data_IF_712264882791
#
_entry.id   IF_712264882791
#
_cell.length_a   1.000
_cell.length_b   1.000
_cell.length_c   1.000
_cell.angle_alpha   90.00
_cell.angle_beta   90.00
_cell.angle_gamma   90.00
#
_symmetry.space_group_name_H-M   'P 1'
#
loop_
_entity.id
_entity.type
_entity.pdbx_description
1 polymer ?
#
# COMPACT_ATOMS: atom_id res chain seq x y z
N UNK A 1 -9.24 -11.45 13.42
CA UNK A 1 -8.08 -11.11 13.51
C UNK A 1 -6.81 -12.50 13.76
N UNK A 2 -6.55 -13.42 12.55
CA UNK A 2 -5.85 -14.11 12.72
C UNK A 2 -4.19 -14.17 13.13
N UNK A 3 -3.10 -14.65 13.20
CA UNK A 3 -1.38 -14.31 13.52
C UNK A 3 -1.47 -15.72 12.16
N UNK A 4 -0.67 -15.04 10.96
CA UNK A 4 -0.38 -15.69 9.70
C UNK A 4 1.27 -16.69 10.48
N UNK A 5 0.82 -18.01 10.95
CA UNK A 5 2.40 -18.52 10.67
C UNK A 5 2.92 -19.48 9.83
N UNK A 6 4.19 -19.94 9.61
CA UNK A 6 4.37 -20.55 8.75
C UNK A 6 3.50 -21.59 8.00
N UNK A 7 2.78 -22.61 8.80
CA UNK A 7 1.96 -23.07 8.74
C UNK A 7 1.04 -23.27 8.86
N UNK A 8 -0.04 -21.95 8.56
CA UNK A 8 -1.70 -21.53 8.64
C UNK A 8 -1.96 -21.59 7.44
N UNK A 9 -2.84 -22.60 7.64
CA UNK A 9 -4.27 -22.57 6.17
C UNK A 9 -4.51 -21.47 5.49
N UNK A 10 -4.82 -20.74 4.77
CA UNK A 10 -5.08 -19.27 4.62
C UNK A 10 -6.41 -18.99 3.71
N UNK A 11 -6.88 -20.67 3.64
CA UNK A 11 -7.91 -20.80 2.72
C UNK A 11 -9.43 -20.22 2.93
N UNK A 12 -9.58 -20.12 4.63
CA UNK A 12 -10.38 -19.67 5.32
C UNK A 12 -10.60 -18.12 5.42
N UNK A 13 -9.64 -17.60 4.88
CA UNK A 13 -9.17 -15.67 5.00
C UNK A 13 -9.90 -15.18 3.63
N UNK A 14 -10.17 -14.01 3.75
CA UNK A 14 -10.61 -13.55 2.30
C UNK A 14 -9.62 -11.80 2.21
N UNK A 15 -9.19 -11.79 3.24
CA UNK A 15 -8.16 -10.65 4.02
C UNK A 15 -7.05 -11.00 4.57
N UNK A 16 -5.98 -10.57 4.23
CA UNK A 16 -4.52 -10.51 5.30
C UNK A 16 -4.43 -9.17 5.84
N UNK A 17 -4.11 -8.53 6.90
CA UNK A 17 -3.62 -7.78 6.99
C UNK A 17 -2.17 -7.89 7.78
N UNK A 18 -0.84 -7.00 7.16
CA UNK A 18 0.08 -6.82 7.84
C UNK A 18 0.32 -5.72 8.49
N UNK A 19 0.43 -5.78 9.81
CA UNK A 19 0.36 -4.59 10.87
C UNK A 19 1.73 -3.42 10.09
N UNK A 20 2.45 -2.33 10.26
CA UNK A 20 3.29 -1.74 10.54
C UNK A 20 4.50 -2.54 11.46
N UNK A 21 4.98 -3.07 10.78
CA UNK A 21 6.57 -4.40 11.14
C UNK A 21 7.55 -4.16 10.14
N UNK A 22 8.92 -4.01 10.39
CA UNK A 22 9.67 -4.24 9.93
C UNK A 22 9.93 -5.54 9.17
N UNK A 23 10.05 -5.54 7.56
CA UNK A 23 10.43 -7.26 7.02
C UNK A 23 11.09 -7.77 7.33
N UNK A 24 12.38 -7.63 8.42
CA UNK A 24 13.08 -8.82 8.72
C UNK A 24 12.58 -9.07 9.79
N UNK A 25 11.70 -8.38 11.17
CA UNK A 25 11.13 -8.88 11.96
C UNK A 25 9.97 -10.01 11.39
N UNK A 26 9.67 -9.61 10.16
CA UNK A 26 8.41 -10.37 10.13
C UNK A 26 8.90 -11.50 9.17
N UNK A 27 9.73 -11.54 8.79
CA UNK A 27 10.24 -12.97 8.35
C UNK A 27 10.80 -13.97 9.29
N UNK A 28 11.75 -12.69 10.12
CA UNK A 28 12.71 -13.97 11.09
C UNK A 28 12.32 -14.23 12.51
N UNK A 29 11.66 -12.41 12.78
CA UNK A 29 10.99 -12.74 14.50
C UNK A 29 11.65 -12.29 15.02
N UNK A 30 11.30 -13.09 16.29
CA UNK A 30 12.37 -12.87 17.47
C UNK A 30 13.31 -13.96 17.73
N UNK A 31 14.84 -14.09 17.78
CA UNK A 31 15.75 -14.96 17.92
C UNK A 31 15.56 -15.68 19.21
N UNK A 32 15.44 -16.95 19.16
CA UNK A 32 15.73 -18.47 20.35
C UNK A 32 16.02 -17.22 22.22
N UNK A 33 15.65 -17.46 22.80
CA UNK A 33 16.21 -16.50 24.06
C UNK A 33 16.01 -15.23 24.42
N UNK A 34 15.39 -14.76 23.33
CA UNK A 34 14.80 -13.60 23.73
C UNK A 34 13.64 -13.06 24.16
N UNK A 35 12.54 -14.05 23.51
CA UNK A 35 11.53 -14.10 24.16
C UNK A 35 11.09 -15.14 24.70
N UNK A 36 9.60 -15.38 24.97
CA UNK A 36 8.99 -16.89 25.34
C UNK A 36 9.44 -17.55 23.88
N UNK A 37 9.18 -18.67 23.63
CA UNK A 37 9.02 -19.76 22.92
C UNK A 37 8.00 -19.72 21.96
N UNK A 38 6.62 -19.28 22.30
CA UNK A 38 5.80 -18.87 21.44
C UNK A 38 5.46 -17.76 20.67
N UNK A 39 6.40 -16.61 21.08
CA UNK A 39 6.71 -15.36 20.03
C UNK A 39 7.63 -15.38 19.50
N UNK A 40 8.78 -16.23 19.09
CA UNK A 40 9.99 -16.73 18.73
C UNK A 40 9.98 -17.12 17.50
N UNK A 41 10.90 -16.51 16.22
CA UNK A 41 10.80 -17.33 14.70
C UNK A 41 9.20 -16.34 14.29
N UNK A 42 9.87 -16.14 12.67
CA UNK A 42 8.72 -15.26 11.86
C UNK A 42 7.71 -16.15 10.96
N UNK A 43 7.75 -15.80 10.06
CA UNK A 43 7.30 -16.62 8.80
C UNK A 43 8.25 -16.80 7.85
N UNK A 44 8.98 -16.65 7.99
CA UNK A 44 10.24 -17.23 6.87
C UNK A 44 9.47 -17.20 5.47
N UNK A 45 10.80 -18.34 4.63
CA UNK A 45 10.34 -18.50 3.22
C UNK A 45 8.79 -18.69 2.64
N UNK A 46 8.76 -20.34 4.06
CA UNK A 46 7.08 -20.61 3.54
C UNK A 46 6.26 -19.78 3.76
N UNK A 47 5.95 -18.84 5.35
CA UNK A 47 5.10 -18.23 5.18
C UNK A 47 4.89 -17.05 4.19
N UNK A 48 5.60 -16.67 3.70
CA UNK A 48 5.89 -15.59 2.47
C UNK A 48 5.44 -16.21 1.23
N UNK A 49 5.63 -17.78 0.90
CA UNK A 49 5.20 -18.21 -0.20
C UNK A 49 3.75 -18.48 0.30
N UNK A 50 3.10 -18.78 1.03
CA UNK A 50 1.91 -19.17 1.27
C UNK A 50 1.33 -17.72 1.18
N UNK A 51 1.53 -16.87 1.76
CA UNK A 51 0.92 -15.35 1.40
C UNK A 51 0.98 -14.95 -0.42
N UNK A 52 2.18 -15.37 -0.78
CA UNK A 52 1.68 -14.62 -2.14
C UNK A 52 0.83 -15.68 -2.73
N UNK A 53 1.03 -17.13 -2.36
CA UNK A 53 -0.48 -18.00 -3.18
C UNK A 53 -1.55 -17.62 -2.62
N UNK A 54 -1.93 -17.04 -1.51
CA UNK A 54 -2.89 -16.49 -1.04
C UNK A 54 -3.69 -15.29 -1.75
N UNK A 55 -2.76 -14.51 -2.24
CA UNK A 55 -2.96 -13.51 -3.35
C UNK A 55 -3.41 -13.88 -4.94
N UNK A 56 -1.95 -14.74 -4.35
CA UNK A 56 -2.53 -15.02 -6.30
C UNK A 56 -3.53 -15.92 -6.94
N UNK A 57 -4.31 -16.43 -5.85
CA UNK A 57 -5.57 -17.23 -5.46
C UNK A 57 -6.97 -16.17 -5.40
N UNK A 58 -6.97 -15.06 -4.94
CA UNK A 58 -8.11 -14.52 -5.19
C UNK A 58 -7.81 -13.42 -3.80
N UNK A 59 -7.49 -13.47 -3.01
CA UNK A 59 -6.90 -13.53 -1.58
C UNK A 59 -6.84 -11.51 -1.72
N UNK A 60 -7.05 -11.08 -0.80
CA UNK A 60 -6.46 -9.49 -0.39
C UNK A 60 -5.75 -9.56 0.68
N UNK A 61 -4.55 -9.05 0.48
CA UNK A 61 -3.26 -8.51 0.94
C UNK A 61 -3.22 -6.93 1.66
N UNK A 62 -3.38 -6.07 2.83
CA UNK A 62 -3.09 -4.77 3.13
C UNK A 62 -2.34 -4.87 3.72
N UNK A 63 -1.18 -4.14 3.15
CA UNK A 63 -0.22 -4.07 4.28
C UNK A 63 0.40 -2.41 4.48
N UNK A 64 0.67 -2.51 5.70
CA UNK A 64 0.50 -1.14 6.28
C UNK A 64 2.02 -0.68 6.93
N UNK A 65 2.34 0.59 6.27
CA UNK A 65 3.40 1.20 6.18
C UNK A 65 5.02 0.53 5.79
N UNK A 66 5.81 0.41 7.02
CA UNK A 66 6.56 -0.70 6.94
C UNK A 66 6.29 -1.94 6.28
N UNK A 67 5.42 -2.95 6.31
CA UNK A 67 4.99 -4.24 6.07
C UNK A 67 5.20 -4.15 4.30
N UNK A 68 4.68 -3.15 3.81
CA UNK A 68 4.76 -2.36 2.63
C UNK A 68 5.86 -3.49 1.59
N UNK A 69 6.95 -2.58 2.04
CA UNK A 69 8.77 -3.43 1.95
C UNK A 69 8.75 -4.92 1.74
N UNK A 70 8.13 -5.42 2.42
CA UNK A 70 7.85 -6.93 2.15
C UNK A 70 6.83 -7.33 1.11
N UNK A 71 5.60 -6.77 0.77
CA UNK A 71 5.21 -6.99 -0.12
C UNK A 71 5.72 -6.85 -1.27
N UNK A 72 6.46 -5.88 -1.50
CA UNK A 72 6.78 -5.19 -2.80
C UNK A 72 7.93 -6.11 -3.10
N UNK A 73 9.28 -6.62 -2.01
CA UNK A 73 10.07 -7.59 -2.56
C UNK A 73 10.12 -8.56 -2.64
N UNK A 74 9.27 -9.50 -1.81
CA UNK A 74 8.96 -11.13 -2.01
C UNK A 74 8.15 -11.48 -3.02
N UNK A 75 7.01 -10.18 -3.51
CA UNK A 75 6.00 -10.50 -4.55
C UNK A 75 6.30 -9.85 -6.00
N UNK A 76 7.91 -9.03 -6.22
CA UNK A 76 7.92 -8.68 -7.46
C UNK A 76 7.55 -7.52 -7.59
N UNK A 77 6.62 -7.04 -7.21
CA UNK A 77 5.73 -5.86 -7.05
C UNK A 77 6.54 -4.60 -8.23
N UNK A 78 5.36 -3.62 -9.09
CA UNK A 78 6.02 -3.00 -9.30
C UNK A 78 6.37 -1.50 -9.30
N UNK A 79 6.06 -1.53 -7.96
CA UNK A 79 6.40 -0.71 -6.92
C UNK A 79 7.73 -0.67 -5.95
N UNK A 80 8.41 0.38 -5.42
CA UNK A 80 9.16 0.47 -4.46
C UNK A 80 8.92 2.11 -3.79
N UNK A 81 9.71 1.71 -2.17
CA UNK A 81 9.68 3.14 -1.91
C UNK A 81 10.69 4.14 -1.87
N UNK A 82 9.67 4.74 -2.49
CA UNK A 82 10.46 6.43 -2.76
C UNK A 82 11.43 6.98 -2.03
N UNK A 83 11.46 6.53 -1.16
CA UNK A 83 12.11 7.55 -0.03
C UNK A 83 12.76 6.94 0.80
N UNK A 84 13.08 4.76 0.65
CA UNK A 84 14.26 4.66 1.41
C UNK A 84 15.43 4.61 0.84
N UNK A 85 15.91 5.06 -0.04
CA UNK A 85 17.56 6.02 -0.03
C UNK A 85 17.73 7.38 0.16
N UNK A 86 16.27 7.78 0.92
CA UNK A 86 16.77 9.22 1.11
C UNK A 86 17.41 9.83 2.26
N UNK A 87 18.72 10.63 2.30
CA UNK A 87 19.12 10.86 3.22
C UNK A 87 18.87 11.31 4.61
N UNK A 88 18.83 11.28 5.77
CA UNK A 88 18.48 11.51 7.16
C UNK A 88 18.90 12.97 6.79
N UNK A 89 20.04 13.50 6.49
CA UNK A 89 19.80 14.79 6.66
C UNK A 89 19.27 16.00 5.52
N UNK A 90 18.60 15.31 4.49
CA UNK A 90 17.73 15.68 3.42
C UNK A 90 16.38 15.14 3.53
N UNK A 91 15.78 14.42 3.90
CA UNK A 91 14.08 14.13 4.66
C UNK A 91 14.46 13.59 6.03
N UNK A 92 13.51 13.98 6.33
CA UNK A 92 12.91 13.53 7.60
C UNK A 92 12.35 14.38 8.61
N UNK A 93 11.28 13.25 8.78
CA UNK A 93 9.66 13.43 9.62
C UNK A 93 9.32 12.55 10.67
N UNK A 94 9.69 13.68 12.02
CA UNK A 94 9.61 12.56 12.40
C UNK A 94 7.96 11.85 13.58
N UNK A 95 7.37 12.68 12.81
CA UNK A 95 5.95 12.59 13.45
C UNK A 95 4.89 13.94 12.48
N UNK A 96 4.33 13.65 11.38
CA UNK A 96 3.52 15.06 11.17
C UNK A 96 2.45 14.97 10.82
N UNK A 97 1.12 15.50 10.93
CA UNK A 97 -0.23 15.54 9.77
C UNK A 97 0.09 16.04 8.38
N UNK A 98 0.25 15.32 7.28
CA UNK A 98 0.46 15.64 5.51
C UNK A 98 -0.72 15.30 5.04
N UNK A 99 -0.85 16.53 4.08
CA UNK A 99 -2.07 16.62 3.13
C UNK A 99 -1.90 15.41 2.07
N UNK A 100 -3.28 14.68 1.98
CA UNK A 100 -3.24 13.36 1.29
C UNK A 100 -4.36 14.34 0.03
N UNK A 101 -4.14 14.16 -1.26
CA UNK A 101 -5.20 14.10 -2.49
C UNK A 101 -5.58 12.38 -3.06
N UNK A 102 -7.02 12.37 -2.82
CA UNK A 102 -7.73 10.67 -2.35
C UNK A 102 -8.63 10.86 -3.83
N UNK A 103 -8.45 9.86 -4.49
CA UNK A 103 -9.40 9.64 -5.74
C UNK A 103 -10.04 8.83 -4.99
N UNK A 104 -11.29 9.77 -4.39
CA UNK A 104 -12.44 9.32 -3.96
C UNK A 104 -13.68 8.74 -5.12
N UNK A 105 -13.66 7.99 -5.94
CA UNK A 105 -14.39 7.27 -7.26
C UNK A 105 -13.73 5.74 -6.89
N UNK A 106 -12.22 5.73 -6.45
CA UNK A 106 -11.93 4.64 -6.08
C UNK A 106 -12.61 3.62 -5.27
N UNK A 107 -12.91 2.47 -5.64
CA UNK A 107 -13.81 1.80 -4.75
C UNK A 107 -13.11 1.63 -3.23
N UNK A 108 -11.88 1.60 -3.11
CA UNK A 108 -11.11 1.20 -1.95
C UNK A 108 -11.14 2.79 -1.14
N UNK A 109 -11.49 3.79 -1.53
CA UNK A 109 -11.78 5.35 -1.20
C UNK A 109 -12.80 5.63 -0.94
N UNK A 110 -14.21 4.77 -1.35
CA UNK A 110 -15.43 5.61 -0.77
C UNK A 110 -15.59 5.92 0.24
N UNK A 111 -16.38 6.60 -0.11
CA UNK A 111 -17.09 8.03 1.09
C UNK A 111 -15.84 8.80 2.01
N UNK A 112 -14.81 8.93 1.27
CA UNK A 112 -13.73 9.60 1.68
C UNK A 112 -13.57 11.02 0.98
N UNK A 113 -13.38 12.03 1.87
CA UNK A 113 -13.40 13.43 0.86
C UNK A 113 -11.95 13.30 0.17
N UNK A 114 -11.78 14.10 -1.25
CA UNK A 114 -11.08 14.33 -1.82
C UNK A 114 -9.38 14.51 -1.08
N UNK A 115 -9.21 15.46 -0.28
CA UNK A 115 -8.44 15.80 0.74
C UNK A 115 -8.86 15.15 1.79
N UNK A 116 -7.66 14.70 2.19
CA UNK A 116 -7.24 13.81 3.31
C UNK A 116 -6.24 14.23 4.09
N UNK A 117 -5.84 13.65 5.39
CA UNK A 117 -4.64 13.65 5.73
C UNK A 117 -3.90 12.82 6.88
N UNK A 118 -2.64 12.31 6.37
CA UNK A 118 -2.39 11.18 7.15
C UNK A 118 -1.64 11.78 7.92
N UNK A 119 -1.10 10.69 9.08
CA UNK A 119 0.34 11.12 9.87
C UNK A 119 0.85 10.14 9.87
N UNK A 120 2.08 10.87 9.18
CA UNK A 120 3.49 10.60 8.59
C UNK A 120 4.58 10.59 9.57
N UNK A 121 5.14 9.44 9.83
CA UNK A 121 5.81 9.08 10.77
C UNK A 121 7.71 8.26 10.24
N UNK A 122 8.66 8.17 9.55
CA UNK A 122 9.46 7.70 9.17
C UNK A 122 8.48 7.09 7.96
N UNK A 123 7.64 7.59 7.49
CA UNK A 123 6.50 6.10 6.99
C UNK A 123 6.98 6.05 5.40
N UNK A 124 6.29 6.04 4.15
CA UNK A 124 6.31 5.39 2.91
C UNK A 124 5.75 6.00 1.64
N UNK A 125 6.46 6.40 0.94
CA UNK A 125 6.35 7.59 0.16
C UNK A 125 6.41 6.20 -1.28
N UNK A 126 5.21 5.82 -2.23
CA UNK A 126 5.25 5.08 -3.40
C UNK A 126 5.83 5.33 -4.54
N UNK A 127 6.66 5.10 -5.68
CA UNK A 127 7.43 4.77 -7.05
C UNK A 127 6.84 3.97 -8.05
N UNK A 128 6.00 4.31 -9.07
CA UNK A 128 5.48 2.95 -10.03
C UNK A 128 7.18 3.12 -11.03
N UNK A 129 7.68 1.26 -10.65
CA UNK A 129 8.84 1.21 -11.26
C UNK A 129 7.76 0.51 -12.84
N UNK A 130 8.46 1.16 -13.77
CA UNK A 130 8.40 0.57 -15.57
C UNK A 130 9.08 -0.98 -15.39
N UNK A 131 8.87 -1.86 -15.78
CA UNK A 131 9.47 -3.39 -15.94
C UNK A 131 10.43 -2.44 -17.13
N UNK A 132 11.73 -2.96 -16.91
CA UNK A 132 13.02 -2.49 -17.74
C UNK A 132 12.51 -3.48 -19.27
N UNK A 133 12.56 -2.79 -19.99
CA UNK A 133 12.30 -3.62 -21.84
C UNK A 133 13.58 -4.50 -22.15
N UNK A 134 13.53 -5.64 -22.28
CA UNK A 134 14.27 -6.42 -23.10
C UNK A 134 13.29 -6.73 -24.22
N UNK A 135 13.70 -6.58 -25.57
CA UNK A 135 13.22 -6.54 -26.86
C UNK A 135 12.32 -7.91 -27.22
N UNK A 136 12.62 -8.84 -26.13
CA UNK A 136 11.94 -10.30 -26.61
C UNK A 136 11.22 -10.96 -25.35
N UNK A 137 9.57 -10.95 -25.69
CA UNK A 137 8.73 -11.58 -24.47
C UNK A 137 8.78 -10.70 -23.36
N UNK A 138 7.93 -10.35 -22.76
CA UNK A 138 7.05 -9.18 -21.59
C UNK A 138 5.91 -9.64 -21.46
N UNK A 139 5.51 -10.18 -20.04
CA UNK A 139 4.26 -10.35 -19.86
C UNK A 139 4.06 -8.83 -19.37
N UNK A 140 2.76 -8.25 -19.78
CA UNK A 140 2.50 -6.67 -19.19
C UNK A 140 2.75 -6.83 -17.73
N UNK A 141 3.74 -5.94 -17.02
CA UNK A 141 3.07 -5.33 -15.90
C UNK A 141 1.94 -5.61 -14.94
N UNK A 142 1.30 -6.39 -13.69
CA UNK A 142 0.45 -5.95 -13.06
C UNK A 142 -0.15 -4.31 -13.33
N UNK A 143 -1.26 -3.99 -13.57
CA UNK A 143 -1.90 -2.62 -13.66
C UNK A 143 -1.96 -2.16 -12.14
N UNK A 144 -0.93 -0.98 -11.89
CA UNK A 144 -0.78 0.09 -10.47
C UNK A 144 -2.15 1.29 -10.53
N UNK A 145 -2.97 0.67 -9.65
CA UNK A 145 -3.94 1.80 -9.56
C UNK A 145 -3.38 2.85 -8.25
N UNK A 146 -3.26 3.94 -8.27
CA UNK A 146 -3.26 4.89 -7.19
C UNK A 146 -4.48 5.19 -6.54
N UNK A 147 -4.53 5.33 -5.44
CA UNK A 147 -5.73 5.15 -4.69
C UNK A 147 -5.36 6.91 -4.06
N UNK A 148 -4.52 7.11 -3.34
CA UNK A 148 -4.17 8.20 -2.64
C UNK A 148 -2.57 8.87 -3.18
N UNK A 149 -2.36 9.76 -3.18
CA UNK A 149 -1.11 10.54 -2.92
C UNK A 149 -0.87 11.55 -2.01
N UNK A 150 0.21 12.07 -2.00
CA UNK A 150 0.77 13.11 -0.75
C UNK A 150 0.18 14.70 -1.93
N UNK A 151 0.21 15.39 -0.93
CA UNK A 151 -0.34 16.39 -1.79
C UNK A 151 0.99 17.30 -2.72
N UNK A 152 1.01 17.59 -3.55
CA UNK A 152 1.92 18.23 -4.34
C UNK A 152 3.29 19.39 -4.22
N UNK A 153 2.60 20.07 -3.34
CA UNK A 153 3.05 20.87 -3.08
C UNK A 153 2.55 21.49 -1.26
N UNK A 154 3.23 22.21 -0.10
CA UNK A 154 2.66 22.63 1.04
C UNK A 154 2.03 21.60 1.95
N UNK A 155 2.83 20.65 2.02
CA UNK A 155 1.70 19.17 2.42
C UNK A 155 1.72 18.86 3.83
N UNK A 156 2.41 20.24 4.45
CA UNK A 156 2.42 20.31 5.80
C UNK A 156 1.56 20.79 6.64
N UNK A 157 0.55 19.89 6.99
CA UNK A 157 -0.90 20.32 7.90
C UNK A 157 -0.35 21.08 9.56
N UNK A 158 0.67 20.09 10.07
CA UNK A 158 0.95 20.20 11.27
C UNK A 158 2.04 19.44 12.25
N UNK A 159 3.15 20.19 12.68
CA UNK A 159 4.42 19.55 12.65
C UNK A 159 5.49 20.00 12.44
N UNK A 160 6.43 19.15 12.21
CA UNK A 160 7.81 19.35 11.55
C UNK A 160 8.38 18.69 10.24
N UNK A 161 8.75 19.09 9.54
CA UNK A 161 9.08 18.48 7.96
C UNK A 161 10.57 18.55 7.18
N UNK A 162 11.60 17.96 7.35
CA UNK A 162 12.71 18.52 6.47
C UNK A 162 12.20 17.72 4.97
N UNK A 163 12.42 18.49 3.99
CA UNK A 163 12.42 18.14 2.17
C UNK A 163 10.94 17.54 2.09
N UNK A 164 9.80 17.35 2.48
CA UNK A 164 8.88 17.06 1.82
C UNK A 164 8.36 16.77 0.89
N UNK A 165 8.38 18.49 0.20
CA UNK A 165 8.29 18.64 -1.24
C UNK A 165 8.97 17.71 -2.30
N UNK A 166 9.75 17.64 -1.88
CA UNK A 166 10.97 17.03 -2.59
C UNK A 166 11.25 15.56 -2.83
N UNK A 167 10.97 14.92 -1.35
CA UNK A 167 10.71 13.64 -1.45
C UNK A 167 9.19 12.68 -0.85
N UNK A 168 8.26 13.63 -1.00
CA UNK A 168 6.63 12.98 -0.96
C UNK A 168 5.83 13.79 -2.12
N UNK A 169 6.21 15.11 -2.37
CA UNK A 169 5.35 15.74 -3.02
C UNK A 169 4.82 15.52 -4.56
N UNK A 170 3.23 15.01 -4.21
CA UNK A 170 2.57 14.06 -5.60
C UNK A 170 3.13 12.78 -5.55
N UNK A 171 3.62 11.87 -4.87
CA UNK A 171 3.89 10.50 -4.79
C UNK A 171 2.69 9.64 -4.46
N UNK A 172 2.65 9.07 -4.80
CA UNK A 172 1.91 7.75 -4.24
C UNK A 172 1.83 7.29 -3.21
N UNK A 173 0.24 7.86 -1.97
CA UNK A 173 0.94 7.03 -0.35
C UNK A 173 -0.75 5.66 -0.32
N UNK A 174 -0.79 5.82 -1.03
CA UNK A 174 -1.99 4.28 -1.31
C UNK A 174 -1.68 4.01 -2.79
N UNK A 175 -1.86 2.58 -2.99
CA UNK A 175 -1.61 2.12 -4.22
C UNK A 175 -2.19 0.59 -4.10
N UNK A 176 -2.95 -0.01 -5.07
CA UNK A 176 -3.28 -1.05 -5.29
C UNK A 176 -2.59 -1.70 -6.69
N UNK A 177 -2.10 -2.68 -6.15
CA UNK A 177 -1.56 -3.94 -7.54
C UNK A 177 -2.11 -4.88 -7.32
N UNK A 178 -2.64 -5.42 -8.83
CA UNK A 178 -2.77 -6.44 -8.98
C UNK A 178 -1.89 -7.80 -9.29
N UNK A 179 -2.05 -8.94 -8.22
CA UNK A 179 -1.02 -9.64 -8.37
C UNK A 179 -1.75 -11.25 -8.41
N UNK A 180 -1.87 -12.10 -9.69
CA UNK A 180 -2.94 -13.27 -9.84
C UNK A 180 -4.32 -12.72 -9.94
N UNK A 181 -4.82 -13.34 -9.37
CA UNK A 181 -6.30 -13.09 -9.34
C UNK A 181 -6.90 -11.91 -7.86
N UNK A 182 -6.14 -11.86 -7.11
CA UNK A 182 -6.44 -11.21 -5.98
C UNK A 182 -5.19 -9.65 -5.93
N UNK A 183 -5.84 -8.61 -4.49
CA UNK A 183 -5.27 -7.64 -4.55
C UNK A 183 -3.85 -7.59 -3.46
N UNK A 184 -2.94 -6.77 -3.77
CA UNK A 184 -1.83 -6.37 -3.13
C UNK A 184 -2.13 -4.78 -2.66
N UNK A 185 -2.77 -4.09 -1.51
CA UNK A 185 -2.82 -3.00 -1.10
C UNK A 185 -2.09 -2.53 -0.34
N UNK A 186 -0.85 -1.03 -0.81
CA UNK A 186 -0.10 -1.13 -0.36
C UNK A 186 -0.33 0.27 0.78
N UNK A 187 -0.19 0.84 2.09
CA UNK A 187 -0.49 2.00 2.42
C UNK A 187 0.65 2.36 2.91
N UNK A 188 1.34 3.32 2.51
CA UNK A 188 2.70 3.66 2.98
C UNK A 188 2.55 4.79 4.36
N UNK A 189 1.32 4.25 5.21
CA UNK A 189 1.72 4.93 6.57
C UNK A 189 0.32 4.55 7.13
N UNK A 190 0.26 4.31 8.71
CA UNK A 190 -0.56 4.10 9.53
C UNK A 190 -1.78 4.43 9.47
N UNK A 191 -2.76 3.85 8.45
CA UNK A 191 -3.91 4.27 8.30
C UNK A 191 -5.14 3.95 9.71
N UNK A 192 -5.13 2.96 10.73
CA UNK A 192 -5.54 3.05 11.91
C UNK A 192 -4.95 4.41 12.81
N UNK A 193 -3.66 4.80 13.01
CA UNK A 193 -2.93 5.40 13.91
C UNK A 193 -3.42 5.52 15.32
N UNK A 194 -3.48 4.72 16.19
CA UNK A 194 -3.84 5.00 17.32
C UNK A 194 -4.97 5.25 17.64
N UNK A 195 -5.63 4.89 16.59
CA UNK A 195 -7.36 5.11 16.41
C UNK A 195 -7.84 6.22 16.37
N UNK A 196 -6.89 7.67 16.08
CA UNK A 196 -7.24 8.68 16.00
C UNK A 196 -7.66 9.04 14.59
N UNK A 197 -7.00 8.71 13.25
CA UNK A 197 -7.01 9.25 12.06
C UNK A 197 -8.39 8.95 11.64
N UNK A 198 -8.85 9.16 11.77
CA UNK A 198 -10.61 8.49 10.79
C UNK A 198 -11.16 8.84 9.46
N UNK A 199 -10.40 9.94 9.63
CA UNK A 199 -10.47 10.85 8.11
C UNK A 199 -9.90 9.28 7.06
N UNK A 200 -8.66 8.51 7.69
CA UNK A 200 -8.01 7.63 6.33
C UNK A 200 -8.58 5.95 6.90
N UNK A 201 -9.18 5.54 8.02
CA UNK A 201 -9.61 4.14 8.39
C UNK A 201 -10.76 3.46 6.58
N UNK A 202 -10.96 4.11 6.09
CA UNK A 202 -11.46 4.03 4.70
C UNK A 202 -10.52 3.01 4.08
N UNK A 203 -9.65 3.87 4.00
CA UNK A 203 -8.33 2.94 2.92
C UNK A 203 -8.10 1.69 3.86
N UNK A 204 -8.51 1.67 4.69
CA UNK A 204 -8.41 -0.11 5.77
C UNK A 204 -9.36 -0.86 5.61
N UNK A 205 -10.68 0.18 5.66
CA UNK A 205 -11.76 -1.21 6.01
C UNK A 205 -12.46 -1.39 4.57
N UNK A 206 -12.17 -0.61 3.35
CA UNK A 206 -13.17 -0.51 2.06
C UNK A 206 -12.04 -2.21 1.27
N UNK A 207 -10.65 -2.17 1.39
CA UNK A 207 -10.33 -3.22 0.88
C UNK A 207 -11.20 -4.61 1.96
N UNK A 208 -10.64 -4.43 2.63
CA UNK A 208 -11.38 -5.50 3.49
C UNK A 208 -12.71 -6.15 3.12
N UNK A 209 -13.73 -4.89 3.04
CA UNK A 209 -15.21 -5.06 2.77
C UNK A 209 -14.95 -5.65 1.40
N UNK A 210 -14.41 -5.09 0.33
CA UNK A 210 -13.55 -5.13 -1.21
C UNK A 210 -13.49 -6.56 -1.35
N UNK A 211 -12.86 -7.59 -0.29
CA UNK A 211 -12.33 -8.33 -0.11
C UNK A 211 -13.39 -9.58 0.11
N UNK A 212 -14.52 -9.09 0.33
CA UNK A 212 -15.92 -9.95 0.10
C UNK A 212 -16.80 -9.85 -0.47
N UNK A 213 -16.63 -9.05 -1.00
CA UNK A 213 -18.05 -8.30 -1.95
C UNK A 213 -17.69 -8.66 -3.57
N UNK A 214 -18.56 -9.36 -4.60
CA UNK A 214 -18.37 -9.76 -5.77
C UNK A 214 -18.73 -8.36 -6.53
N UNK A 215 -17.41 -8.12 -7.28
CA UNK A 215 -17.66 -7.13 -7.98
C UNK A 215 -17.06 -5.34 -7.86
N UNK A 216 -16.65 -5.38 -6.48
CA UNK A 216 -16.34 -3.85 -6.26
C UNK A 216 -14.49 -3.90 -6.43
N UNK A 217 -13.94 -5.02 -6.69
CA UNK A 217 -12.50 -4.75 -7.49
C UNK A 217 -12.63 -5.18 -9.00
N UNK A 218 -13.45 -5.42 -9.36
CA UNK A 218 -14.27 -5.65 -11.21
C UNK A 218 -14.46 -4.14 -11.87
N UNK A 219 -15.18 -3.22 -10.93
CA UNK A 219 -16.04 -1.81 -11.56
C UNK A 219 -14.59 -0.98 -11.65
N UNK A 220 -13.46 -1.07 -10.67
CA UNK A 220 -12.25 -0.20 -11.20
C UNK A 220 -11.66 -0.48 -12.18
N UNK A 221 -11.22 -2.10 -12.72
CA UNK A 221 -10.36 -1.95 -13.85
C UNK A 221 -11.38 -1.98 -14.93
N UNK A 222 -12.71 -1.16 -14.77
CA UNK A 222 -13.38 -1.40 -16.53
C UNK A 222 -13.39 0.80 -16.59
N UNK A 223 -13.00 1.41 -16.06
CA UNK A 223 -12.68 2.49 -16.63
C UNK A 223 -11.69 2.89 -17.93
N UNK A 224 -11.87 2.91 -18.89
CA UNK A 224 -11.04 3.34 -20.34
C UNK A 224 -11.32 5.00 -20.51
N UNK A 225 -10.79 5.94 -20.93
CA UNK A 225 -10.34 7.01 -21.53
C UNK A 225 -11.63 8.08 -21.04
N UNK A 226 -11.24 9.36 -20.69
CA UNK A 226 -11.77 10.40 -20.96
C UNK A 226 -11.73 11.09 -22.10
N UNK A 227 -13.10 10.57 -23.15
CA UNK A 227 -13.84 11.48 -24.05
C UNK A 227 -13.36 12.67 -24.37
N UNK A 228 -12.69 12.80 -25.62
CA UNK A 228 -12.23 13.83 -26.06
C UNK A 228 -13.71 14.59 -25.83
N UNK A 229 -13.26 15.74 -25.71
CA UNK A 229 -14.11 17.30 -25.89
C UNK A 229 -14.29 17.87 -26.98
N UNK A 230 -14.83 17.34 -28.00
CA UNK A 230 -14.89 17.68 -29.49
C UNK A 230 -16.15 19.00 -29.20
N UNK A 231 -15.79 20.21 -28.65
CA UNK A 231 -15.89 21.65 -28.28
C UNK A 231 -15.98 22.44 -29.86
N UNK A 232 -17.05 22.00 -30.37
CA UNK A 232 -17.87 22.65 -31.41
C UNK A 232 -16.97 24.10 -31.91
N UNK A 233 -16.39 24.27 -32.93
CA UNK A 233 -16.75 25.42 -34.07
C UNK A 233 -18.02 25.66 -34.17
N UNK A 234 -18.64 26.80 -33.82
CA UNK A 234 -19.67 27.29 -34.50
C UNK A 234 -19.70 29.00 -34.42
N UNK A 235 -19.59 29.36 -35.61
CA UNK A 235 -19.75 30.92 -36.21
C UNK A 235 -20.29 32.05 -35.02
#
# INVERSE_FOLDING_TARGET
VGIVTAAGDLSRYHAIILPDQDPDEILNGYEPGTMPQEYVGGIGLQGTNALDAFVRGGGTLVTLDSSSDLAIQQFGLPVRDAVADAPFEDFFIPGSLVDLRVDASHPYAYGMQEDATAFFVRSRAFEIVEPASSEDRRAPAPPVEVIARYAEDDLLESGWELGADRYLGGKPAVVRVRHGQGDVVLIGFRAQMRGQSRNTFKLLFNPLHGSTAEGLTAAAAATPESGEREGAGAR
#
